data_IF_700073351403
#
_entry.id   IF_700073351403
#
_cell.length_a   1.000
_cell.length_b   1.000
_cell.length_c   1.000
_cell.angle_alpha   90.00
_cell.angle_beta   90.00
_cell.angle_gamma   90.00
#
_symmetry.space_group_name_H-M   'P 1'
#
loop_
_entity.id
_entity.type
_entity.pdbx_description
1 polymer ?
#
# COMPACT_ATOMS: atom_id res chain seq x y z
N UNK A 1 4.13 -11.96 -27.85
CA UNK A 1 2.77 -11.27 -26.58
C UNK A 1 3.22 -11.00 -25.15
N UNK A 2 2.08 -9.97 -24.57
CA UNK A 2 2.35 -9.60 -23.18
C UNK A 2 2.12 -10.50 -22.13
N UNK A 3 2.59 -11.47 -21.66
CA UNK A 3 2.37 -12.50 -20.64
C UNK A 3 1.74 -11.77 -19.51
N UNK A 4 0.84 -12.15 -19.67
CA UNK A 4 -0.30 -11.83 -18.35
C UNK A 4 -0.47 -13.41 -16.90
N UNK A 5 -0.18 -13.16 -15.65
CA UNK A 5 -0.80 -13.73 -14.72
C UNK A 5 -1.52 -13.43 -13.70
N UNK A 6 -2.64 -14.31 -12.92
CA UNK A 6 -3.86 -13.60 -12.36
C UNK A 6 -4.06 -14.92 -10.79
N UNK A 7 -3.99 -14.03 -10.15
CA UNK A 7 -4.62 -14.82 -9.16
C UNK A 7 -5.54 -13.84 -7.89
N UNK A 8 -6.66 -15.17 -8.56
CA UNK A 8 -7.89 -14.52 -7.89
C UNK A 8 -8.65 -14.97 -7.02
N UNK A 9 -9.10 -14.70 -5.56
CA UNK A 9 -9.44 -15.28 -4.55
C UNK A 9 -8.88 -16.30 -3.96
N UNK A 10 -8.99 -17.61 -4.20
CA UNK A 10 -8.33 -18.87 -3.54
C UNK A 10 -7.55 -19.47 -4.59
N UNK A 11 -5.75 -19.94 -4.17
CA UNK A 11 -4.96 -20.33 -5.03
C UNK A 11 -5.21 -21.65 -5.38
N UNK A 12 -5.21 -21.83 -6.69
CA UNK A 12 -5.18 -23.12 -8.07
C UNK A 12 -4.27 -23.74 -7.26
N UNK A 13 -3.60 -23.98 -5.89
CA UNK A 13 -2.33 -25.53 -6.07
C UNK A 13 -3.11 -26.74 -6.18
N UNK A 14 -2.44 -27.38 -6.19
CA UNK A 14 -2.02 -29.53 -5.99
C UNK A 14 -1.89 -29.47 -4.82
N UNK A 15 -2.85 -29.52 -3.81
CA UNK A 15 -2.94 -29.43 -2.39
C UNK A 15 -1.88 -31.41 -2.23
N UNK A 16 -2.00 -32.14 -2.86
CA UNK A 16 -0.95 -33.61 -2.85
C UNK A 16 0.39 -33.11 -2.99
N UNK A 17 0.43 -31.81 -4.06
CA UNK A 17 2.07 -31.85 -4.48
C UNK A 17 2.48 -31.33 -3.27
N UNK A 18 4.21 -31.36 -3.59
CA UNK A 18 4.84 -30.15 -2.71
C UNK A 18 4.95 -28.88 -3.53
N UNK A 19 5.85 -28.05 -3.03
CA UNK A 19 6.10 -26.64 -3.56
C UNK A 19 7.23 -26.84 -4.63
N UNK A 20 8.06 -27.80 -5.25
CA UNK A 20 8.67 -28.20 -6.22
C UNK A 20 7.58 -28.39 -7.44
N UNK A 21 7.12 -29.45 -7.41
CA UNK A 21 5.93 -30.15 -7.72
C UNK A 21 4.88 -29.67 -8.65
N UNK A 22 4.45 -28.68 -7.86
CA UNK A 22 3.54 -27.99 -7.80
C UNK A 22 3.91 -26.81 -9.15
N UNK A 23 5.28 -26.21 -9.04
CA UNK A 23 6.09 -25.21 -9.70
C UNK A 23 6.31 -26.06 -11.12
N UNK A 24 6.50 -27.42 -11.37
CA UNK A 24 7.18 -28.37 -11.93
C UNK A 24 5.84 -28.69 -12.56
N UNK A 25 4.94 -29.09 -12.30
CA UNK A 25 3.57 -29.33 -12.95
C UNK A 25 2.97 -27.48 -13.82
N UNK A 26 3.28 -26.46 -13.32
CA UNK A 26 2.71 -25.47 -13.61
C UNK A 26 3.90 -24.82 -14.87
N UNK A 27 5.19 -25.27 -15.02
CA UNK A 27 5.79 -25.37 -16.11
C UNK A 27 5.66 -26.03 -17.65
N UNK A 28 4.72 -27.22 -16.94
CA UNK A 28 4.41 -28.18 -17.75
C UNK A 28 3.26 -27.50 -18.40
N UNK A 29 2.47 -27.50 -18.02
CA UNK A 29 1.44 -26.78 -18.23
C UNK A 29 1.65 -25.58 -19.34
N UNK A 30 2.06 -24.42 -19.11
CA UNK A 30 2.81 -23.33 -19.84
C UNK A 30 3.70 -23.99 -21.22
N UNK A 31 3.95 -25.67 -21.36
CA UNK A 31 4.39 -25.97 -22.49
C UNK A 31 5.99 -25.59 -22.05
N UNK A 32 6.73 -25.07 -21.24
CA UNK A 32 7.34 -25.46 -20.75
C UNK A 32 8.66 -26.48 -20.51
N UNK A 33 10.03 -27.00 -20.78
CA UNK A 33 10.54 -28.02 -20.23
C UNK A 33 10.86 -27.86 -18.73
N UNK A 34 10.63 -28.84 -17.81
CA UNK A 34 10.72 -27.75 -16.41
C UNK A 34 12.26 -28.00 -15.97
N UNK A 35 13.10 -26.80 -15.51
CA UNK A 35 13.82 -26.28 -15.29
C UNK A 35 14.34 -26.69 -13.70
N UNK A 36 15.64 -27.18 -12.82
CA UNK A 36 15.07 -27.45 -11.72
C UNK A 36 15.69 -26.26 -11.31
N UNK A 37 17.04 -25.81 -11.63
CA UNK A 37 17.12 -23.86 -12.07
C UNK A 37 16.44 -22.90 -11.15
N UNK A 38 15.62 -22.98 -12.56
CA UNK A 38 14.39 -22.30 -12.48
C UNK A 38 13.06 -22.25 -11.46
N UNK A 39 12.75 -23.19 -10.96
CA UNK A 39 12.32 -23.58 -9.80
C UNK A 39 13.10 -23.24 -8.57
N UNK A 40 14.34 -23.88 -8.22
CA UNK A 40 15.16 -23.19 -7.18
C UNK A 40 15.14 -21.89 -7.12
N UNK A 41 14.88 -21.14 -7.82
CA UNK A 41 14.39 -19.85 -7.67
C UNK A 41 13.84 -18.75 -8.20
N UNK A 42 12.81 -19.21 -8.41
CA UNK A 42 11.46 -19.18 -7.68
C UNK A 42 10.92 -19.89 -6.25
N UNK A 43 11.05 -20.85 -6.11
CA UNK A 43 11.41 -21.04 -4.75
C UNK A 43 12.17 -20.05 -3.47
N UNK A 44 13.34 -19.97 -4.08
CA UNK A 44 14.29 -19.00 -2.88
C UNK A 44 13.69 -17.69 -2.67
N UNK A 45 12.98 -17.13 -4.07
CA UNK A 45 12.35 -15.74 -4.56
C UNK A 45 11.05 -15.57 -3.11
N UNK A 46 10.23 -16.39 -3.31
CA UNK A 46 8.60 -16.41 -2.67
C UNK A 46 9.46 -17.06 -1.40
N UNK A 47 10.06 -17.81 -0.87
CA UNK A 47 10.83 -18.07 0.27
C UNK A 47 10.16 -19.04 1.16
N UNK A 48 9.90 -20.29 0.19
CA UNK A 48 9.79 -21.71 -0.07
C UNK A 48 10.66 -22.68 0.20
N UNK A 49 12.29 -22.14 -0.15
CA UNK A 49 13.56 -23.36 -0.92
C UNK A 49 13.64 -24.16 0.84
N UNK A 50 13.79 -23.25 1.95
CA UNK A 50 14.18 -24.04 3.20
C UNK A 50 13.00 -25.19 3.67
N UNK A 51 11.45 -25.40 2.68
CA UNK A 51 10.89 -26.01 3.46
C UNK A 51 10.68 -27.33 2.57
N UNK A 52 10.83 -28.39 3.95
CA UNK A 52 10.75 -29.55 3.36
C UNK A 52 10.41 -30.14 2.43
N UNK A 53 11.42 -30.72 1.34
CA UNK A 53 10.58 -30.81 -0.36
C UNK A 53 9.28 -32.25 -0.21
N UNK A 54 9.18 -32.63 0.74
CA UNK A 54 8.41 -33.93 0.28
C UNK A 54 6.75 -33.35 1.46
N UNK A 55 7.50 -32.47 2.04
CA UNK A 55 6.12 -31.40 2.81
C UNK A 55 4.74 -31.23 1.59
N UNK A 56 3.51 -31.39 1.48
CA UNK A 56 2.47 -31.28 0.42
C UNK A 56 2.20 -30.00 0.72
N UNK A 57 1.64 -29.50 -0.01
CA UNK A 57 0.73 -27.92 -0.02
C UNK A 57 -0.68 -27.65 0.81
N UNK A 58 -1.23 -29.11 0.91
CA UNK A 58 -2.44 -29.59 2.03
C UNK A 58 -1.67 -28.89 3.52
N UNK A 59 -0.77 -28.90 3.92
CA UNK A 59 0.08 -29.04 4.94
C UNK A 59 0.83 -27.86 5.29
N UNK A 60 0.65 -26.59 4.47
CA UNK A 60 1.07 -25.41 4.49
C UNK A 60 0.09 -24.50 5.23
N UNK A 61 0.83 -23.65 5.83
CA UNK A 61 -0.03 -22.60 6.36
C UNK A 61 -0.53 -21.94 5.27
N UNK A 62 -1.67 -20.69 5.28
CA UNK A 62 -2.44 -19.44 4.62
C UNK A 62 -1.08 -19.01 4.15
N UNK A 63 -0.29 -18.01 4.57
CA UNK A 63 0.83 -17.72 3.89
C UNK A 63 1.88 -18.61 3.30
N UNK A 64 2.22 -19.52 3.28
CA UNK A 64 3.10 -20.40 2.79
C UNK A 64 2.35 -21.04 1.39
N UNK A 65 0.76 -20.69 1.45
CA UNK A 65 -0.11 -21.30 0.48
C UNK A 65 -0.09 -20.17 -0.86
N UNK A 66 0.34 -19.05 -0.18
CA UNK A 66 -0.09 -17.65 -0.87
C UNK A 66 0.76 -17.23 -1.64
N UNK A 67 1.93 -17.61 -0.41
CA UNK A 67 3.88 -17.50 -1.43
C UNK A 67 3.68 -18.18 -2.53
N UNK A 68 3.06 -19.63 -2.30
CA UNK A 68 3.23 -20.55 -3.78
C UNK A 68 2.54 -20.52 -4.80
N UNK A 69 1.57 -19.60 -4.35
CA UNK A 69 0.62 -19.27 -5.52
C UNK A 69 1.53 -18.27 -6.40
N UNK A 70 1.65 -17.12 -5.52
CA UNK A 70 2.20 -16.27 -6.08
C UNK A 70 3.96 -16.94 -7.12
N UNK A 71 4.39 -18.00 -6.72
CA UNK A 71 5.49 -18.72 -7.06
C UNK A 71 4.66 -19.15 -8.24
N UNK A 72 3.86 -19.92 -8.27
CA UNK A 72 3.00 -20.32 -9.93
C UNK A 72 2.19 -19.52 -10.64
N UNK A 73 2.28 -18.36 -10.18
CA UNK A 73 1.62 -17.20 -11.53
C UNK A 73 2.85 -16.15 -11.85
N UNK A 74 4.08 -16.66 -11.49
CA UNK A 74 6.15 -15.89 -12.09
C UNK A 74 6.53 -16.70 -12.17
N UNK A 75 6.25 -17.89 -12.44
CA UNK A 75 7.42 -19.26 -13.18
C UNK A 75 7.52 -18.97 -14.46
N UNK A 76 6.21 -18.24 -14.90
CA UNK A 76 6.79 -18.03 -16.79
C UNK A 76 6.56 -16.83 -17.08
N UNK A 77 7.45 -15.81 -16.00
CA UNK A 77 7.82 -14.60 -16.21
C UNK A 77 6.88 -13.69 -16.92
N UNK A 78 5.94 -13.38 -16.27
CA UNK A 78 4.76 -12.48 -16.74
C UNK A 78 5.40 -11.13 -17.11
N UNK A 79 4.85 -10.40 -17.84
CA UNK A 79 4.96 -8.93 -17.28
C UNK A 79 3.84 -7.68 -16.89
N UNK A 80 2.79 -8.53 -16.71
CA UNK A 80 1.57 -8.04 -15.64
C UNK A 80 1.30 -9.36 -14.59
N UNK A 81 1.06 -8.63 -13.40
CA UNK A 81 0.32 -9.69 -12.19
C UNK A 81 -0.44 -9.23 -11.52
N UNK A 82 -1.69 -10.07 -11.75
CA UNK A 82 -3.13 -9.31 -11.25
C UNK A 82 -3.16 -10.30 -9.52
N UNK A 83 -3.64 -9.70 -8.90
CA UNK A 83 -3.53 -10.02 -7.22
C UNK A 83 -5.01 -9.69 -7.08
N UNK A 84 -5.66 -10.54 -6.88
CA UNK A 84 -7.13 -10.29 -5.78
C UNK A 84 -6.96 -10.60 -4.21
N UNK A 85 -7.32 -9.42 -3.71
CA UNK A 85 -6.45 -9.58 -1.75
C UNK A 85 -5.35 -10.50 -1.35
N UNK A 86 -4.47 -10.69 -2.17
CA UNK A 86 -3.42 -11.53 -1.94
C UNK A 86 -2.91 -11.41 -0.33
N UNK A 87 -3.27 -10.37 0.79
CA UNK A 87 -2.84 -10.74 2.20
C UNK A 87 -4.13 -10.87 2.97
N UNK A 88 -4.97 -10.52 2.37
CA UNK A 88 -6.27 -11.24 3.27
C UNK A 88 -5.99 -12.75 4.36
N UNK A 89 -6.54 -12.28 5.65
CA UNK A 89 -6.56 -13.32 6.32
C UNK A 89 -5.19 -14.08 7.10
N UNK A 90 -4.38 -13.52 6.50
CA UNK A 90 -2.75 -13.36 6.41
C UNK A 90 -2.62 -12.93 8.37
N UNK A 91 -1.26 -13.70 8.81
CA UNK A 91 -0.37 -12.98 10.20
C UNK A 91 0.03 -11.36 9.55
N UNK A 92 0.66 -10.80 10.24
CA UNK A 92 1.25 -9.78 10.15
C UNK A 92 2.52 -10.07 9.51
N UNK A 93 3.32 -11.45 9.93
CA UNK A 93 4.41 -11.90 9.32
C UNK A 93 4.46 -12.12 7.81
N UNK A 94 3.05 -12.99 7.58
CA UNK A 94 2.58 -13.37 6.30
C UNK A 94 1.98 -12.17 5.16
N UNK A 95 1.79 -11.30 5.73
CA UNK A 95 1.87 -9.73 5.09
C UNK A 95 3.27 -9.36 4.40
N UNK A 96 3.73 -8.92 5.57
CA UNK A 96 5.32 -8.49 5.77
C UNK A 96 6.30 -9.25 4.33
N UNK A 97 5.88 -10.75 4.79
CA UNK A 97 6.36 -11.83 3.33
C UNK A 97 5.99 -11.03 2.13
N UNK A 98 4.98 -11.14 1.97
CA UNK A 98 3.91 -10.79 0.62
C UNK A 98 4.49 -9.49 0.02
N UNK A 99 4.64 -8.60 0.71
CA UNK A 99 5.19 -7.13 0.52
C UNK A 99 6.46 -7.11 0.03
N UNK A 100 7.50 -8.35 1.01
CA UNK A 100 8.93 -8.13 0.28
C UNK A 100 9.00 -8.49 -1.03
N UNK A 101 7.91 -9.88 -1.17
CA UNK A 101 8.17 -10.85 -2.54
C UNK A 101 7.62 -9.82 -3.73
N UNK A 102 6.41 -8.87 -3.41
CA UNK A 102 5.79 -7.73 -4.46
C UNK A 102 6.77 -6.50 -4.82
N UNK A 103 7.57 -6.20 -3.96
CA UNK A 103 8.26 -4.90 -3.77
C UNK A 103 9.71 -5.74 -4.81
N UNK A 104 9.89 -6.79 -4.53
CA UNK A 104 11.36 -7.56 -5.16
C UNK A 104 10.53 -7.64 -6.63
N UNK A 105 9.58 -8.28 -6.78
CA UNK A 105 8.88 -8.44 -8.36
C UNK A 105 8.72 -7.17 -9.49
N UNK A 106 8.66 -6.37 -8.24
CA UNK A 106 8.47 -4.93 -9.27
C UNK A 106 9.79 -4.32 -9.47
N UNK A 107 10.51 -4.21 -8.76
CA UNK A 107 11.80 -3.84 -8.50
C UNK A 107 13.13 -4.58 -9.30
N UNK A 108 13.27 -5.89 -8.96
CA UNK A 108 14.05 -6.16 -9.81
C UNK A 108 13.78 -6.91 -11.23
N UNK A 109 12.45 -7.48 -10.80
CA UNK A 109 11.97 -8.24 -12.28
C UNK A 109 11.34 -6.90 -13.45
N UNK A 110 10.67 -6.21 -12.79
CA UNK A 110 10.40 -5.38 -13.70
C UNK A 110 8.54 -6.01 -14.00
N UNK A 111 8.20 -6.43 -13.20
CA UNK A 111 6.89 -6.75 -13.45
C UNK A 111 5.74 -6.25 -12.68
N UNK A 112 4.94 -5.45 -13.81
CA UNK A 112 3.65 -3.95 -13.14
C UNK A 112 2.99 -5.42 -12.45
N UNK A 113 2.22 -4.81 -11.44
CA UNK A 113 1.56 -5.48 -10.64
C UNK A 113 0.04 -5.09 -9.67
N UNK A 114 -0.93 -5.59 -10.50
CA UNK A 114 -2.12 -4.69 -10.09
C UNK A 114 -2.83 -5.25 -9.16
N UNK A 115 -2.59 -5.10 -7.96
CA UNK A 115 -3.47 -5.53 -6.59
C UNK A 115 -5.12 -4.62 -6.37
N UNK A 116 -5.63 -5.94 -5.69
CA UNK A 116 -6.72 -5.18 -5.02
C UNK A 116 -6.23 -5.31 -2.94
N UNK A 117 -7.22 -4.62 -2.36
CA UNK A 117 -7.20 -4.69 -1.29
C UNK A 117 -7.77 -3.96 -0.30
N UNK A 118 -8.80 -4.41 0.54
CA UNK A 118 -9.71 -3.51 1.75
C UNK A 118 -8.52 -3.07 2.73
N UNK A 119 -7.30 -3.19 2.71
CA UNK A 119 -6.31 -3.03 3.83
C UNK A 119 -5.44 -1.86 3.54
N UNK A 120 -6.15 -0.81 3.21
CA UNK A 120 -5.58 0.27 2.69
C UNK A 120 -4.28 0.48 3.08
N UNK A 121 -4.03 0.45 4.73
CA UNK A 121 -2.86 1.00 5.53
C UNK A 121 -1.81 -0.11 4.89
N UNK A 122 -1.88 -1.17 4.65
CA UNK A 122 -0.95 -2.12 3.56
C UNK A 122 -0.44 -2.01 2.29
N UNK A 123 -1.91 -1.53 1.57
CA UNK A 123 -1.79 -0.55 0.58
C UNK A 123 -0.68 0.02 -0.06
N UNK A 124 -1.02 1.22 1.01
CA UNK A 124 -0.01 2.19 0.94
C UNK A 124 1.52 2.09 0.93
N UNK A 125 2.06 0.73 1.76
CA UNK A 125 3.50 0.40 1.66
C UNK A 125 3.62 -0.37 0.30
N UNK A 126 2.68 -0.44 -0.65
CA UNK A 126 2.80 -0.71 -2.05
C UNK A 126 3.01 -0.49 -2.71
N UNK A 127 1.81 0.54 -3.34
CA UNK A 127 1.15 1.22 -4.17
C UNK A 127 2.08 2.23 -4.74
N UNK A 128 2.24 2.01 -5.86
CA UNK A 128 2.88 3.76 -6.48
C UNK A 128 1.67 4.65 -6.95
N UNK A 129 1.02 4.00 -7.73
CA UNK A 129 -0.58 4.87 -8.43
C UNK A 129 -1.86 3.61 -8.05
N UNK A 130 -2.84 4.78 -7.85
CA UNK A 130 -4.12 4.22 -7.16
C UNK A 130 -5.23 4.36 -7.60
N UNK A 131 -5.85 3.30 -8.22
CA UNK A 131 -7.23 3.13 -8.44
C UNK A 131 -8.23 3.06 -7.64
N UNK A 132 -9.44 4.23 -7.10
CA UNK A 132 -10.51 4.05 -6.66
C UNK A 132 -11.45 3.80 -7.06
N UNK A 133 -12.58 2.77 -6.53
CA UNK A 133 -13.75 2.42 -6.97
C UNK A 133 -14.72 2.74 -6.19
N UNK A 134 -15.92 2.64 -6.58
CA UNK A 134 -16.96 2.82 -5.91
C UNK A 134 -18.18 2.35 -6.62
N UNK A 135 -19.04 1.95 -6.02
CA UNK A 135 -20.61 1.25 -6.31
C UNK A 135 -20.37 0.64 -8.49
N UNK A 136 -19.25 0.36 -8.71
CA UNK A 136 -18.86 -0.45 -9.68
C UNK A 136 -17.93 0.67 -10.78
N UNK A 137 -17.77 1.65 -10.11
CA UNK A 137 -17.20 2.82 -11.10
C UNK A 137 -15.97 3.20 -10.57
N UNK A 138 -15.05 3.43 -11.45
CA UNK A 138 -13.87 4.55 -10.77
C UNK A 138 -13.82 6.15 -10.69
N UNK A 139 -13.79 6.76 -9.36
CA UNK A 139 -14.19 7.76 -8.77
C UNK A 139 -12.78 8.32 -8.96
N UNK A 140 -11.51 8.23 -9.08
CA UNK A 140 -10.11 8.63 -8.94
C UNK A 140 -9.04 7.70 -9.57
N UNK A 141 -8.53 8.36 -10.05
CA UNK A 141 -7.24 7.76 -10.43
C UNK A 141 -5.87 8.57 -10.27
N UNK A 142 -5.02 8.10 -9.20
CA UNK A 142 -3.99 9.07 -9.00
C UNK A 142 -2.64 8.58 -8.77
N UNK A 143 -1.88 9.45 -8.97
CA UNK A 143 -0.55 8.32 -8.30
C UNK A 143 0.02 8.61 -6.61
N UNK A 144 0.53 7.91 -5.90
CA UNK A 144 0.46 8.24 -4.32
C UNK A 144 1.38 10.08 -4.22
N UNK A 145 2.19 9.96 -4.93
CA UNK A 145 2.31 11.76 -4.90
C UNK A 145 1.87 12.73 -4.90
N UNK A 146 1.00 12.41 -6.34
CA UNK A 146 -0.46 13.67 -6.75
C UNK A 146 -1.06 13.28 -4.92
N UNK A 147 -1.86 12.68 -4.80
CA UNK A 147 -2.21 12.12 -3.41
C UNK A 147 -1.56 13.25 -2.06
N UNK A 148 -0.71 12.41 -1.66
CA UNK A 148 0.30 12.92 -0.90
C UNK A 148 0.18 14.32 -0.90
N UNK A 149 0.25 14.81 -2.02
CA UNK A 149 0.58 16.33 -2.20
C UNK A 149 -0.76 17.36 -2.17
N UNK A 150 -2.01 16.72 -2.28
CA UNK A 150 -3.22 16.92 -2.19
C UNK A 150 -3.23 16.85 -0.44
N UNK A 151 -2.77 16.15 0.39
CA UNK A 151 -3.22 15.81 1.84
C UNK A 151 -2.32 16.32 2.60
N UNK A 152 -0.95 17.60 2.32
CA UNK A 152 0.27 17.65 2.44
C UNK A 152 -0.06 18.94 3.36
N UNK A 153 -1.54 19.60 3.31
CA UNK A 153 -1.65 20.90 3.42
C UNK A 153 -2.30 21.42 4.44
N UNK A 154 -2.80 20.92 5.45
CA UNK A 154 -3.06 21.14 7.12
C UNK A 154 -1.87 20.97 8.17
N UNK A 155 -1.58 22.41 8.48
CA UNK A 155 -1.24 22.37 9.71
C UNK A 155 -2.13 22.62 11.01
N UNK A 156 -2.35 22.09 11.77
CA UNK A 156 -2.82 22.38 13.17
C UNK A 156 -1.64 22.95 14.27
N UNK A 157 -2.57 24.15 14.83
CA UNK A 157 -2.25 25.00 15.73
C UNK A 157 -2.86 25.37 17.36
N UNK A 158 -2.23 24.97 18.27
CA UNK A 158 -3.07 25.24 19.50
C UNK A 158 -1.97 26.40 20.39
N UNK A 159 -3.02 26.84 20.98
CA UNK A 159 -2.56 27.96 21.76
C UNK A 159 -3.35 27.91 22.82
N UNK A 160 -2.22 28.91 23.47
CA UNK A 160 -3.25 29.85 25.00
C UNK A 160 -4.72 30.60 24.20
N UNK A 161 -4.54 30.81 23.13
CA UNK A 161 -6.01 31.93 23.29
C UNK A 161 -5.85 31.48 21.27
N UNK A 162 -6.81 30.34 20.90
CA UNK A 162 -6.56 30.11 19.77
C UNK A 162 -7.69 31.31 18.69
N UNK A 163 -8.52 32.19 19.75
CA UNK A 163 -9.68 33.29 19.33
C UNK A 163 -8.95 34.07 18.58
N UNK A 164 -7.83 34.32 19.45
CA UNK A 164 -7.17 35.73 19.10
C UNK A 164 -5.93 35.35 18.06
N UNK A 165 -5.54 34.12 17.67
CA UNK A 165 -4.45 33.06 17.25
C UNK A 165 -4.73 33.51 15.25
N UNK A 166 -6.22 32.80 15.62
CA UNK A 166 -7.33 32.82 14.13
C UNK A 166 -7.07 33.87 13.45
N UNK A 167 -7.30 34.76 14.35
CA UNK A 167 -8.04 36.33 13.50
C UNK A 167 -6.07 36.75 13.18
N UNK A 168 -5.11 37.11 13.92
CA UNK A 168 -3.67 36.71 13.53
C UNK A 168 -3.35 36.36 12.08
N UNK A 169 -3.35 34.87 11.86
CA UNK A 169 -3.08 33.81 11.03
C UNK A 169 -4.15 34.30 9.91
N UNK A 170 -5.43 34.49 9.82
CA UNK A 170 -6.49 34.73 8.57
C UNK A 170 -5.74 36.21 8.16
N UNK A 171 -5.19 37.31 9.04
CA UNK A 171 -4.97 38.69 9.04
C UNK A 171 -3.56 38.56 7.97
N UNK A 172 -2.94 36.98 7.69
CA UNK A 172 -1.55 36.85 7.38
C UNK A 172 -1.64 35.97 6.22
N UNK A 173 -2.89 35.99 5.33
CA UNK A 173 -3.44 34.95 4.13
C UNK A 173 -3.51 33.58 4.72
N UNK A 174 -3.64 33.37 6.21
CA UNK A 174 -4.21 31.90 6.25
C UNK A 174 -5.66 31.59 6.27
N UNK A 175 -6.17 30.63 5.55
CA UNK A 175 -7.49 29.96 5.86
C UNK A 175 -7.70 28.95 6.88
N UNK A 176 -8.46 29.64 8.04
CA UNK A 176 -8.27 29.05 9.39
C UNK A 176 -9.49 28.63 9.73
N UNK A 177 -9.51 27.42 10.41
CA UNK A 177 -10.80 27.00 10.87
C UNK A 177 -10.57 26.20 11.97
N UNK A 178 -11.77 27.20 13.26
CA UNK A 178 -11.98 26.63 14.47
C UNK A 178 -11.76 25.28 15.20
N UNK A 179 -11.85 24.78 15.49
CA UNK A 179 -12.11 23.52 15.97
C UNK A 179 -11.96 23.34 17.59
N UNK A 180 -12.46 22.46 18.38
CA UNK A 180 -12.52 22.60 19.82
C UNK A 180 -11.35 23.31 20.78
N UNK A 181 -10.76 22.42 20.43
CA UNK A 181 -8.98 22.63 20.97
C UNK A 181 -8.08 23.26 20.29
N UNK A 182 -8.08 23.73 19.09
CA UNK A 182 -6.69 23.73 17.73
C UNK A 182 -7.59 24.35 16.95
N UNK A 183 -6.55 25.15 16.11
CA UNK A 183 -6.92 25.85 14.98
C UNK A 183 -6.54 24.50 13.97
N UNK A 184 -7.15 24.54 12.58
CA UNK A 184 -6.47 23.64 11.36
C UNK A 184 -6.62 25.23 10.44
N UNK A 185 -5.33 25.13 9.65
CA UNK A 185 -5.18 25.78 8.51
C UNK A 185 -4.94 25.02 7.60
N UNK A 186 -5.75 25.25 6.71
CA UNK A 186 -6.17 24.13 5.49
C UNK A 186 -5.25 25.22 3.97
N UNK A 187 -4.69 26.50 3.91
CA UNK A 187 -4.75 27.43 2.97
C UNK A 187 -3.41 28.19 3.23
N UNK A 188 -2.57 28.67 3.26
CA UNK A 188 -1.16 29.38 3.60
C UNK A 188 0.09 29.19 2.38
N UNK A 189 0.38 30.35 2.63
CA UNK A 189 1.87 30.60 1.50
C UNK A 189 2.95 30.45 3.10
N UNK A 190 2.66 30.83 4.11
CA UNK A 190 3.74 30.66 5.32
C UNK A 190 4.44 29.48 5.53
N UNK A 191 5.50 29.35 5.87
CA UNK A 191 5.78 27.86 6.41
C UNK A 191 6.21 27.49 8.02
N UNK A 192 5.64 26.77 8.44
CA UNK A 192 5.81 26.86 10.14
C UNK A 192 6.59 27.67 11.12
N UNK A 193 7.57 27.76 10.56
CA UNK A 193 8.20 29.16 11.47
C UNK A 193 7.43 30.25 11.08
N UNK A 194 7.36 30.72 10.11
CA UNK A 194 7.12 31.64 9.75
C UNK A 194 5.71 32.18 10.78
N UNK A 195 5.22 31.37 10.77
CA UNK A 195 3.40 31.39 11.27
C UNK A 195 4.07 31.19 13.10
N UNK A 196 5.33 30.46 13.72
CA UNK A 196 5.68 30.69 14.91
C UNK A 196 6.27 32.17 15.30
N UNK A 197 6.49 32.40 13.83
CA UNK A 197 7.11 33.87 14.51
C UNK A 197 5.89 34.79 14.74
N UNK A 198 5.09 35.21 13.70
CA UNK A 198 3.73 35.78 14.04
C UNK A 198 3.27 35.48 14.87
N UNK A 199 2.81 34.50 15.60
CA UNK A 199 2.10 33.79 16.45
C UNK A 199 3.05 34.97 17.88
N UNK A 200 4.29 34.76 17.84
CA UNK A 200 4.54 35.03 18.58
C UNK A 200 5.57 36.43 18.84
N UNK A 201 5.55 37.21 18.04
CA UNK A 201 5.33 38.71 17.79
C UNK A 201 4.51 39.69 18.38
N UNK A 202 2.86 38.60 18.27
CA UNK A 202 1.60 39.33 18.94
C UNK A 202 2.18 38.57 20.34
N UNK A 203 2.65 38.11 21.00
CA UNK A 203 2.62 37.23 22.54
C UNK A 203 1.58 36.18 22.48
N UNK A 204 1.21 35.41 21.37
CA UNK A 204 0.73 34.44 21.39
C UNK A 204 1.84 33.19 21.69
N UNK A 205 1.15 32.79 23.14
CA UNK A 205 1.70 31.45 23.50
C UNK A 205 1.57 30.01 22.35
N UNK A 206 2.26 29.39 22.26
CA UNK A 206 2.19 28.41 21.46
C UNK A 206 2.47 26.83 21.73
N UNK A 207 1.52 25.77 22.14
CA UNK A 207 1.21 24.84 22.65
C UNK A 207 2.06 23.80 21.57
N UNK A 208 1.40 23.49 20.80
CA UNK A 208 1.57 22.74 19.51
C UNK A 208 1.36 23.45 18.02
N UNK A 209 2.30 23.15 17.39
CA UNK A 209 2.06 23.07 15.70
C UNK A 209 3.10 22.21 14.78
N UNK A 210 2.19 21.63 13.96
CA UNK A 210 2.19 20.57 12.83
C UNK A 210 1.74 20.50 12.07
N UNK A 211 2.29 19.75 10.89
CA UNK A 211 1.70 19.32 9.73
C UNK A 211 0.56 18.07 10.15
N UNK A 212 -0.15 18.04 9.74
CA UNK A 212 -1.64 16.91 10.38
C UNK A 212 -1.09 15.82 8.85
N UNK A 213 -0.63 14.45 9.22
CA UNK A 213 -0.52 13.72 7.90
C UNK A 213 -2.19 12.99 8.04
N UNK A 214 -2.64 13.47 7.05
CA UNK A 214 -4.10 12.45 6.89
C UNK A 214 -3.23 11.32 6.14
N UNK A 215 -4.20 9.96 6.53
CA UNK A 215 -4.19 8.87 6.59
C UNK A 215 -4.36 8.42 5.10
N UNK A 216 -4.06 7.64 4.16
CA UNK A 216 -4.69 7.35 3.14
C UNK A 216 -6.00 6.31 3.02
N UNK A 217 -6.24 6.13 4.35
CA UNK A 217 -7.58 5.72 4.84
C UNK A 217 -8.31 6.77 5.46
N UNK A 218 -8.31 7.80 5.54
CA UNK A 218 -9.03 9.07 5.90
C UNK A 218 -9.11 9.86 4.84
N UNK A 219 -8.37 9.96 3.59
CA UNK A 219 -8.79 10.22 2.50
C UNK A 219 -9.67 9.73 1.19
N UNK A 220 -9.23 7.73 1.59
CA UNK A 220 -10.18 7.09 0.81
C UNK A 220 -11.83 7.23 1.13
N UNK A 221 -11.78 7.86 3.17
CA UNK A 221 -13.39 7.23 3.09
C UNK A 221 -14.31 9.13 3.02
N UNK A 222 -13.31 9.80 2.91
CA UNK A 222 -13.87 11.25 2.94
C UNK A 222 -14.27 11.33 1.00
N UNK A 223 -13.33 10.63 0.12
CA UNK A 223 -13.47 10.21 -1.11
C UNK A 223 -15.03 9.15 -1.23
N UNK A 224 -15.23 8.47 -0.89
CA UNK A 224 -16.55 7.57 -0.99
C UNK A 224 -17.55 7.92 -0.50
N UNK A 225 -17.10 8.73 0.93
CA UNK A 225 -18.12 9.16 1.51
C UNK A 225 -19.08 10.22 1.28
N UNK A 226 -17.94 11.52 0.44
CA UNK A 226 -18.95 12.93 -0.39
C UNK A 226 -18.65 13.54 1.10
N UNK A 227 -17.23 13.48 2.17
CA UNK A 227 -17.67 14.47 2.85
C UNK A 227 -16.06 15.36 2.87
#
# INVERSE_FOLDING_TARGET
>A
GCKLSSIVESPALHLNLSAYDNLQYQLLLCGETPSHEKIEEVLNLVGLADVDPKKKAKDFSLGMRQRLAIGLAIIDSPKLLILDEPINGLDPKGIKDIRDILATLKNDFNITILISSHILSELDLIADDYVIMSKGKVIQEDSKLAILSSLANKIIVSTATNHTAIEILTANNCDCTLLPDKIEVTNTTLTINQMIDVLRKNQIEIFEIYKEQVSFEEYYFNLVEGR
#
